data_IF_396037513101
#
_entry.id   IF_396037513101
#
_cell.length_a   1.000
_cell.length_b   1.000
_cell.length_c   1.000
_cell.angle_alpha   90.00
_cell.angle_beta   90.00
_cell.angle_gamma   90.00
#
_symmetry.space_group_name_H-M   'P 1'
#
loop_
_entity.id
_entity.type
_entity.pdbx_description
1 polymer ?
#
# COMPACT_ATOMS: atom_id res chain seq x y z
N UNK A 1 13.26 -13.06 -10.67
CA UNK A 1 13.03 -12.11 -9.18
C UNK A 1 11.83 -11.39 -10.08
N UNK A 2 10.54 -11.24 -9.30
CA UNK A 2 9.24 -10.57 -9.78
C UNK A 2 8.98 -9.87 -9.15
N UNK A 3 9.11 -8.61 -9.41
CA UNK A 3 8.30 -7.59 -9.01
C UNK A 3 6.45 -6.88 -9.19
N UNK A 4 6.22 -7.47 -7.81
CA UNK A 4 4.61 -7.04 -8.45
C UNK A 4 4.50 -5.75 -7.19
N UNK A 5 3.36 -4.75 -8.46
CA UNK A 5 2.86 -3.71 -7.41
C UNK A 5 1.19 -3.95 -7.64
N UNK A 6 0.92 -3.79 -6.37
CA UNK A 6 -0.51 -3.70 -6.32
C UNK A 6 -1.36 -2.12 -5.25
N UNK A 7 -2.19 -1.52 -5.75
CA UNK A 7 -2.47 -0.14 -5.18
C UNK A 7 -3.67 0.48 -6.20
N UNK A 8 -4.15 1.42 -5.84
CA UNK A 8 -5.09 2.48 -6.40
C UNK A 8 -4.35 3.49 -6.85
N UNK A 9 -4.39 4.29 -7.63
CA UNK A 9 -4.21 6.09 -7.80
C UNK A 9 -5.58 7.04 -8.49
N UNK A 10 -5.28 7.93 -8.56
CA UNK A 10 -6.49 9.17 -9.05
C UNK A 10 -7.06 8.62 -9.68
N UNK A 11 -5.66 8.07 -11.41
CA UNK A 11 -6.00 7.30 -12.75
C UNK A 11 -7.43 6.46 -12.33
N UNK A 12 -7.31 5.38 -11.46
CA UNK A 12 -8.08 4.12 -11.04
C UNK A 12 -9.33 4.29 -10.20
N UNK A 13 -8.91 5.20 -9.20
CA UNK A 13 -10.38 5.05 -7.98
C UNK A 13 -10.63 6.64 -8.01
N UNK A 14 -12.17 6.92 -7.98
CA UNK A 14 -12.13 8.13 -7.39
C UNK A 14 -11.75 8.49 -5.91
N UNK A 15 -11.70 9.64 -5.64
CA UNK A 15 -11.35 10.12 -4.71
C UNK A 15 -11.87 9.83 -3.04
N UNK A 16 -13.21 9.32 -3.12
CA UNK A 16 -13.80 8.88 -2.05
C UNK A 16 -13.24 6.46 -1.64
N UNK A 17 -13.11 6.11 -2.38
CA UNK A 17 -12.36 5.27 -2.33
C UNK A 17 -10.81 5.35 -2.03
N UNK A 18 -10.39 6.05 -2.19
CA UNK A 18 -8.50 6.48 -1.62
C UNK A 18 -8.58 6.98 -0.56
N UNK A 19 -9.62 7.81 -0.10
CA UNK A 19 -9.61 7.99 1.26
C UNK A 19 -9.66 6.84 2.04
N UNK A 20 -10.21 6.04 2.13
CA UNK A 20 -10.75 4.80 2.62
C UNK A 20 -9.51 3.63 2.58
N UNK A 21 -8.45 4.19 1.98
CA UNK A 21 -7.01 3.60 1.85
C UNK A 21 -6.07 4.17 2.21
N UNK A 22 -6.16 5.77 2.79
CA UNK A 22 -5.34 6.27 3.59
C UNK A 22 -4.79 6.00 4.87
N UNK A 23 -3.37 5.45 4.73
CA UNK A 23 -2.64 4.94 6.15
C UNK A 23 -2.22 6.15 6.46
N UNK A 24 -3.08 6.18 8.38
CA UNK A 24 -2.14 6.92 9.49
C UNK A 24 -1.02 6.35 9.27
N UNK A 25 0.22 7.49 9.72
CA UNK A 25 1.37 7.34 9.56
C UNK A 25 1.81 6.38 10.73
N UNK A 26 1.40 5.86 11.64
CA UNK A 26 1.64 4.30 12.59
C UNK A 26 1.05 3.24 11.77
N UNK A 27 0.15 3.29 10.74
CA UNK A 27 -0.22 2.03 10.02
C UNK A 27 0.20 1.66 9.09
N UNK A 28 1.37 2.76 8.47
CA UNK A 28 2.51 2.43 7.45
C UNK A 28 3.55 1.23 7.87
N UNK A 29 4.26 1.51 8.93
CA UNK A 29 4.95 0.34 9.55
C UNK A 29 4.37 -0.97 9.75
N UNK A 30 3.43 -1.00 10.60
CA UNK A 30 2.54 -2.26 11.11
C UNK A 30 2.34 -2.54 9.28
N UNK A 31 1.55 -2.12 8.95
CA UNK A 31 1.04 -2.42 6.93
C UNK A 31 2.77 -3.53 6.21
N UNK A 32 3.50 -2.93 6.39
CA UNK A 32 4.75 -2.97 6.28
C UNK A 32 5.20 -4.49 6.80
N UNK A 33 5.22 -4.24 7.90
CA UNK A 33 5.40 -5.60 8.88
C UNK A 33 4.71 -6.75 8.22
N UNK A 34 3.11 -6.56 8.24
CA UNK A 34 2.27 -7.77 7.99
C UNK A 34 2.57 -8.38 6.66
N UNK A 35 2.95 -7.49 5.66
CA UNK A 35 2.88 -7.96 4.30
C UNK A 35 4.56 -8.36 4.60
N UNK A 36 5.51 -8.10 5.00
CA UNK A 36 7.10 -9.10 5.23
C UNK A 36 6.56 -10.04 6.01
N UNK A 37 5.72 -10.11 6.51
CA UNK A 37 5.91 -11.31 7.32
C UNK A 37 5.09 -12.62 6.41
N UNK A 38 4.57 -12.38 5.17
CA UNK A 38 3.57 -13.77 4.40
C UNK A 38 5.26 -14.63 3.82
N UNK A 39 5.37 -15.81 3.81
CA UNK A 39 6.08 -16.68 3.59
C UNK A 39 6.50 -16.46 2.26
N UNK A 40 5.59 -15.77 1.18
CA UNK A 40 6.01 -15.54 -0.34
C UNK A 40 6.45 -14.16 -0.67
N UNK A 41 6.68 -13.64 0.39
CA UNK A 41 7.57 -11.94 0.13
C UNK A 41 8.93 -11.87 1.05
N UNK A 42 9.44 -11.85 0.19
CA UNK A 42 11.03 -11.61 0.54
C UNK A 42 11.05 -9.94 0.98
N UNK A 43 10.43 -9.41 0.26
CA UNK A 43 10.52 -7.65 0.06
C UNK A 43 9.29 -6.68 -0.12
N UNK A 44 8.82 -6.14 1.01
CA UNK A 44 8.02 -5.26 0.69
C UNK A 44 8.26 -3.87 1.12
N UNK A 45 7.94 -2.58 -0.38
CA UNK A 45 7.48 -0.93 -0.09
C UNK A 45 6.18 -0.66 0.24
N UNK A 46 5.39 0.31 1.36
CA UNK A 46 3.93 0.43 1.11
C UNK A 46 4.45 1.78 0.87
N UNK A 47 3.64 2.52 -0.11
CA UNK A 47 3.61 4.18 -0.57
C UNK A 47 2.13 4.45 -0.55
N UNK A 48 2.00 5.43 0.73
CA UNK A 48 0.36 6.08 0.61
C UNK A 48 0.92 7.67 0.48
N UNK A 49 -0.07 7.95 -0.51
CA UNK A 49 0.34 9.95 -1.03
C UNK A 49 -1.21 10.20 -0.92
N UNK A 50 -1.52 11.28 -1.18
CA UNK A 50 -2.65 11.82 -1.37
C UNK A 50 -3.41 11.21 -2.82
N UNK A 51 -2.31 11.02 -3.80
CA UNK A 51 -2.65 10.72 -5.02
C UNK A 51 -2.57 9.19 -5.27
N UNK A 52 -2.23 8.26 -4.57
CA UNK A 52 -2.19 6.68 -4.81
C UNK A 52 -1.58 6.27 -3.44
N UNK A 53 -2.13 4.91 -3.17
CA UNK A 53 -1.78 4.34 -1.93
C UNK A 53 -2.38 2.30 -2.66
#
# INVERSE_FOLDING_TARGET
MHLFLLGVSHRTAPVDLRERLDFSSGDLSAAAEQIAARPSMSESVVLSTCNRS
#
